data_IF_709129794902
#
_entry.id   IF_709129794902
#
_cell.length_a   1.000
_cell.length_b   1.000
_cell.length_c   1.000
_cell.angle_alpha   90.00
_cell.angle_beta   90.00
_cell.angle_gamma   90.00
#
_symmetry.space_group_name_H-M   'P 1'
#
loop_
_entity.id
_entity.type
_entity.pdbx_description
1 polymer ?
#
# COMPACT_ATOMS: atom_id res chain seq x y z
N UNK A 1 -6.90 24.47 11.34
CA UNK A 1 -7.14 23.10 10.11
C UNK A 1 -6.43 23.98 8.95
N UNK A 2 -5.49 24.06 8.03
CA UNK A 2 -5.46 24.52 6.83
C UNK A 2 -6.96 24.09 6.05
N UNK A 3 -7.25 24.37 4.95
CA UNK A 3 -7.95 23.94 4.48
C UNK A 3 -7.37 23.67 3.05
N UNK A 4 -7.00 22.62 2.33
CA UNK A 4 -6.95 22.27 0.96
C UNK A 4 -7.31 23.24 -0.10
N UNK A 5 -6.58 23.15 -0.88
CA UNK A 5 -6.72 24.47 -2.01
C UNK A 5 -6.72 23.32 -3.45
N UNK A 6 -7.45 23.97 -4.70
CA UNK A 6 -7.94 23.49 -5.45
C UNK A 6 -6.99 22.56 -6.32
N UNK A 7 -5.57 22.56 -6.11
CA UNK A 7 -4.18 21.60 -6.69
C UNK A 7 -4.12 20.49 -5.32
N UNK A 8 -4.02 20.47 -4.35
CA UNK A 8 -4.56 19.70 -3.26
C UNK A 8 -5.54 18.60 -3.55
N UNK A 9 -6.64 19.00 -4.15
CA UNK A 9 -7.98 18.23 -4.29
C UNK A 9 -7.66 17.35 -4.70
N UNK A 10 -6.74 17.89 -6.18
CA UNK A 10 -6.38 17.48 -7.61
C UNK A 10 -5.64 16.14 -7.53
N UNK A 11 -4.62 16.49 -6.29
CA UNK A 11 -3.56 15.13 -5.88
C UNK A 11 -4.34 13.95 -5.63
N UNK A 12 -5.35 14.04 -4.85
CA UNK A 12 -6.41 13.01 -4.46
C UNK A 12 -7.05 12.09 -5.18
N UNK A 13 -7.12 12.60 -6.81
CA UNK A 13 -7.19 11.86 -7.72
C UNK A 13 -7.00 10.95 -7.91
N UNK A 14 -5.89 10.58 -8.60
CA UNK A 14 -5.20 9.21 -8.51
C UNK A 14 -5.14 8.52 -7.50
N UNK A 15 -4.94 8.43 -6.18
CA UNK A 15 -5.35 7.79 -5.53
C UNK A 15 -6.22 7.08 -4.95
N UNK A 16 -7.44 8.10 -5.33
CA UNK A 16 -8.88 6.59 -5.53
C UNK A 16 -9.00 6.11 -6.62
N UNK A 17 -8.48 6.86 -7.96
CA UNK A 17 -8.78 5.91 -9.18
C UNK A 17 -7.66 5.16 -9.96
N UNK A 18 -6.43 4.99 -9.79
CA UNK A 18 -5.11 5.21 -9.76
C UNK A 18 -4.54 3.75 -9.18
N UNK A 19 -5.53 2.98 -7.89
CA UNK A 19 -5.23 2.28 -6.37
C UNK A 19 -4.05 1.23 -7.40
N UNK A 20 -2.83 1.86 -8.00
CA UNK A 20 -2.02 0.70 -8.80
C UNK A 20 -1.68 0.30 -6.97
N UNK A 21 -1.58 -0.97 -6.48
CA UNK A 21 -0.99 -1.69 -5.52
C UNK A 21 0.87 -1.71 -6.43
N UNK A 22 1.32 -0.44 -5.69
CA UNK A 22 3.22 -0.74 -6.52
C UNK A 22 3.56 -2.45 -6.21
N UNK A 23 2.98 -3.34 -5.57
CA UNK A 23 3.84 -4.36 -5.04
C UNK A 23 3.30 -5.66 -6.05
N UNK A 24 2.31 -5.13 -6.81
CA UNK A 24 1.41 -6.52 -7.72
C UNK A 24 0.37 -6.97 -6.23
N UNK A 25 -0.13 -7.94 -6.49
CA UNK A 25 -1.00 -9.10 -6.22
C UNK A 25 0.14 -10.13 -5.34
N UNK A 26 0.08 -10.02 -3.96
CA UNK A 26 1.01 -11.74 -3.48
C UNK A 26 -0.79 -12.16 -3.05
N UNK A 27 -0.16 -13.74 -3.59
CA UNK A 27 -0.73 -14.61 -3.05
C UNK A 27 -0.42 -15.65 -1.38
N UNK A 28 -0.91 -14.84 -0.40
CA UNK A 28 -0.91 -15.43 0.80
C UNK A 28 -0.70 -16.77 1.46
N UNK A 29 -0.03 -17.89 1.39
CA UNK A 29 -0.56 -18.86 1.94
C UNK A 29 -0.36 -18.85 3.27
N UNK A 30 -1.50 -19.02 4.12
CA UNK A 30 -1.65 -19.30 5.43
C UNK A 30 -1.17 -20.29 6.35
N UNK A 31 -1.09 -21.45 5.32
CA UNK A 31 -0.61 -22.41 5.79
C UNK A 31 0.88 -22.79 6.04
N UNK A 32 1.68 -22.03 5.21
CA UNK A 32 3.38 -21.85 5.08
C UNK A 32 3.51 -21.11 6.22
N UNK A 33 4.86 -21.74 6.93
CA UNK A 33 5.25 -21.12 8.02
C UNK A 33 6.69 -20.35 7.56
N UNK A 34 7.00 -19.49 8.35
CA UNK A 34 8.31 -18.64 7.86
C UNK A 34 9.34 -19.34 8.77
N UNK A 35 10.72 -19.82 7.85
CA UNK A 35 11.76 -19.95 8.55
C UNK A 35 12.00 -18.83 9.20
N UNK A 36 12.63 -19.70 10.64
CA UNK A 36 13.23 -18.88 11.40
C UNK A 36 14.30 -19.30 11.92
N UNK A 37 15.46 -18.47 11.25
CA UNK A 37 16.76 -18.47 11.59
C UNK A 37 17.10 -18.28 12.84
N UNK A 38 17.58 -19.25 13.61
CA UNK A 38 17.98 -19.05 14.99
C UNK A 38 19.32 -18.10 15.30
N UNK A 39 19.18 -16.92 15.39
CA UNK A 39 20.52 -16.40 15.90
C UNK A 39 20.79 -16.89 17.17
N UNK A 40 22.17 -17.42 17.62
CA UNK A 40 22.98 -17.64 18.45
C UNK A 40 23.29 -16.28 19.62
#
# INVERSE_FOLDING_TARGET
MQRMNPNDLKALTPLIWSHVNPYGTFRLNLDERLPLKMVA
#
